data_IF_160943320184
#
_entry.id   IF_160943320184
#
_cell.length_a   1.000
_cell.length_b   1.000
_cell.length_c   1.000
_cell.angle_alpha   90.00
_cell.angle_beta   90.00
_cell.angle_gamma   90.00
#
_symmetry.space_group_name_H-M   'P 1'
#
loop_
_entity.id
_entity.type
_entity.pdbx_description
1 polymer ?
#
# COMPACT_ATOMS: atom_id res chain seq x y z
N UNK A 1 3.80 8.60 -2.68
CA UNK A 1 3.79 6.97 -2.14
C UNK A 1 4.54 5.98 -2.61
N UNK A 2 5.27 5.55 -2.28
CA UNK A 2 6.02 4.48 -2.87
C UNK A 2 5.36 2.89 -2.55
N UNK A 3 5.71 2.33 -3.61
CA UNK A 3 4.69 0.76 -3.28
C UNK A 3 5.29 -0.26 -2.50
N UNK A 4 5.11 -1.12 -1.90
CA UNK A 4 6.23 -1.67 -1.48
C UNK A 4 5.96 -3.32 -1.48
N UNK A 5 4.80 -3.82 -1.92
CA UNK A 5 4.31 -5.26 -1.68
C UNK A 5 2.82 -5.47 -2.48
N UNK A 6 2.39 -6.73 -3.03
CA UNK A 6 0.96 -6.96 -2.95
C UNK A 6 0.18 -7.56 -1.72
N UNK A 7 -0.73 -6.85 -0.96
CA UNK A 7 -0.77 -7.82 0.23
C UNK A 7 -1.74 -9.25 0.04
N UNK A 8 -1.58 -10.24 -1.09
CA UNK A 8 -1.83 -11.31 -1.29
C UNK A 8 -0.43 -11.41 -1.66
N UNK A 9 0.51 -11.08 -2.21
CA UNK A 9 2.13 -11.89 -2.04
C UNK A 9 2.63 -11.39 -0.93
N UNK A 10 2.35 -10.70 0.25
CA UNK A 10 3.10 -10.89 1.86
C UNK A 10 2.42 -12.04 2.25
N UNK A 11 1.03 -11.70 2.19
CA UNK A 11 0.28 -13.06 2.95
C UNK A 11 0.48 -14.58 2.92
N UNK A 12 0.52 -15.08 1.11
CA UNK A 12 1.12 -16.09 1.08
C UNK A 12 2.42 -16.33 1.66
N UNK A 13 3.60 -15.60 1.48
CA UNK A 13 4.96 -15.31 1.32
C UNK A 13 4.51 -15.91 3.16
N UNK A 14 3.71 -15.19 4.07
CA UNK A 14 3.99 -15.24 5.57
C UNK A 14 3.39 -16.89 6.06
N UNK A 15 2.61 -17.31 5.26
CA UNK A 15 2.26 -18.48 5.57
C UNK A 15 3.66 -19.80 5.95
N UNK A 16 4.70 -19.44 5.69
CA UNK A 16 5.71 -19.82 6.17
C UNK A 16 6.48 -19.27 7.25
N UNK A 17 6.71 -19.15 8.85
CA UNK A 17 6.72 -18.67 9.51
C UNK A 17 8.27 -18.01 9.94
N UNK A 18 9.32 -18.90 9.07
CA UNK A 18 10.62 -18.98 8.96
C UNK A 18 10.98 -17.09 7.59
N UNK A 19 9.53 -16.94 6.99
CA UNK A 19 9.98 -15.91 5.81
C UNK A 19 10.16 -14.94 6.34
N UNK A 20 10.96 -14.01 6.13
CA UNK A 20 10.99 -12.13 6.28
C UNK A 20 10.92 -12.01 5.34
N UNK A 21 10.11 -10.39 5.34
CA UNK A 21 9.90 -9.51 3.80
C UNK A 21 10.78 -8.05 4.31
N UNK A 22 12.15 -8.35 3.92
CA UNK A 22 12.32 -6.48 5.01
C UNK A 22 12.70 -5.56 3.67
N UNK A 23 12.74 -4.20 3.77
CA UNK A 23 12.91 -3.17 3.87
C UNK A 23 14.10 -2.34 3.91
N UNK A 24 14.91 -1.89 2.79
CA UNK A 24 15.59 -0.94 3.27
C UNK A 24 15.43 0.48 2.42
N UNK A 25 15.24 1.97 3.29
CA UNK A 25 14.71 2.72 2.58
C UNK A 25 16.35 3.46 2.98
N UNK A 26 16.05 3.94 1.58
CA UNK A 26 17.27 4.96 1.97
C UNK A 26 16.92 6.36 1.85
N UNK A 27 16.79 7.76 3.03
CA UNK A 27 16.76 9.31 2.44
C UNK A 27 17.83 9.41 2.00
N UNK A 28 17.93 10.15 0.82
CA UNK A 28 18.91 11.21 0.70
C UNK A 28 19.01 12.37 -0.24
N UNK A 29 19.58 13.05 -0.31
CA UNK A 29 19.12 14.53 -0.98
C UNK A 29 20.64 14.46 -2.68
N UNK A 30 19.76 15.21 -3.37
CA UNK A 30 20.98 15.58 -4.55
C UNK A 30 21.40 16.65 -4.45
N UNK A 31 22.96 16.56 -4.77
CA UNK A 31 23.95 17.63 -4.48
C UNK A 31 24.43 17.50 -5.67
N UNK A 32 23.88 18.49 -7.41
CA UNK A 32 24.53 18.77 -8.45
C UNK A 32 24.21 16.79 -8.73
N UNK A 33 25.38 16.32 -9.07
CA UNK A 33 25.32 14.83 -9.83
C UNK A 33 25.50 13.91 -8.88
N UNK A 34 25.57 14.10 -7.78
CA UNK A 34 25.98 13.11 -6.48
C UNK A 34 24.79 13.47 -5.58
N UNK A 35 23.92 11.74 -5.26
CA UNK A 35 23.35 11.69 -4.21
C UNK A 35 23.97 11.45 -2.91
N UNK A 36 23.80 12.68 -2.00
CA UNK A 36 24.07 12.26 -0.47
C UNK A 36 23.13 12.02 0.89
N UNK A 37 23.71 10.42 1.20
CA UNK A 37 22.85 9.84 1.95
C UNK A 37 22.38 10.40 3.19
N UNK A 38 21.14 10.79 3.51
CA UNK A 38 20.83 11.46 4.93
C UNK A 38 20.69 10.33 6.02
N UNK A 39 19.85 9.58 5.76
CA UNK A 39 19.37 8.43 6.36
C UNK A 39 18.98 7.10 6.07
N UNK A 40 19.64 6.19 6.57
CA UNK A 40 19.21 4.20 6.01
C UNK A 40 18.01 3.82 7.58
N UNK A 41 17.15 2.99 6.91
CA UNK A 41 16.46 2.46 7.58
C UNK A 41 15.92 1.12 7.18
N UNK A 42 17.13 -0.07 7.65
CA UNK A 42 16.94 -1.60 7.17
C UNK A 42 15.75 -2.17 8.39
N UNK A 43 14.82 -2.51 8.16
CA UNK A 43 13.99 -3.47 8.93
C UNK A 43 12.57 -4.12 8.15
N UNK A 44 12.25 -5.58 9.12
CA UNK A 44 11.21 -6.15 8.69
C UNK A 44 10.05 -5.29 8.52
N UNK A 45 9.08 -5.41 7.51
CA UNK A 45 7.77 -5.10 7.13
C UNK A 45 6.99 -4.61 8.08
N UNK A 46 6.91 -5.74 9.51
CA UNK A 46 6.68 -5.75 10.59
C UNK A 46 6.91 -4.61 11.66
N UNK A 47 7.71 -4.12 11.75
CA UNK A 47 8.44 -2.77 12.48
C UNK A 47 7.98 -1.41 11.43
N UNK A 48 7.16 -1.68 10.26
CA UNK A 48 6.71 -0.50 10.22
C UNK A 48 5.14 -0.12 10.49
N UNK A 49 4.98 0.77 11.13
CA UNK A 49 3.94 1.03 12.33
C UNK A 49 2.78 1.06 10.38
N UNK A 50 1.71 0.46 11.20
CA UNK A 50 0.43 0.83 10.36
C UNK A 50 -0.07 2.47 10.49
N UNK A 51 0.07 3.03 11.20
CA UNK A 51 0.30 4.96 10.88
C UNK A 51 0.87 5.41 9.70
N UNK A 52 2.21 4.34 9.09
CA UNK A 52 2.73 5.40 8.24
C UNK A 52 2.99 4.30 6.57
N UNK A 53 1.72 3.34 7.27
CA UNK A 53 1.31 2.95 5.59
C UNK A 53 0.13 2.88 5.12
N UNK A 54 -0.24 2.35 4.00
CA UNK A 54 -1.54 2.33 3.75
C UNK A 54 -1.66 1.39 2.47
N UNK A 55 -3.52 1.28 2.10
CA UNK A 55 -3.29 0.37 0.70
C UNK A 55 -3.70 1.10 -0.52
N UNK A 56 -2.79 0.76 -1.52
CA UNK A 56 -3.43 1.37 -2.51
C UNK A 56 -3.98 0.53 -3.42
N UNK A 57 -5.22 1.17 -4.55
CA UNK A 57 -6.39 0.35 -5.09
C UNK A 57 -5.63 -0.20 -6.40
N UNK A 58 -4.65 -1.09 -6.02
CA UNK A 58 -4.05 -2.47 -7.67
C UNK A 58 -3.86 -3.46 -7.06
N UNK A 59 -4.71 -4.34 -8.10
CA UNK A 59 -4.84 -5.56 -7.73
C UNK A 59 -5.83 -6.08 -6.59
N UNK A 60 -5.29 -7.29 -5.40
CA UNK A 60 -5.78 -7.23 -3.85
C UNK A 60 -5.46 -6.57 -3.30
N UNK A 61 -5.15 -4.89 -4.05
CA UNK A 61 -4.50 -4.13 -2.96
C UNK A 61 -2.82 -4.21 -2.75
N UNK A 62 -2.25 -3.14 -2.32
CA UNK A 62 -0.84 -2.69 -2.68
C UNK A 62 -0.39 -2.26 -1.26
N UNK A 63 0.58 -2.74 -0.31
CA UNK A 63 0.68 -1.74 0.77
C UNK A 63 1.94 -0.71 0.68
N UNK A 64 2.08 0.14 0.80
CA UNK A 64 2.60 1.18 0.42
C UNK A 64 2.74 2.57 1.93
N UNK A 65 4.09 3.01 1.58
CA UNK A 65 4.24 4.32 2.41
C UNK A 65 3.31 5.40 2.44
N UNK A 66 2.50 5.61 3.21
CA UNK A 66 1.43 7.04 2.99
C UNK A 66 2.23 8.31 2.88
N UNK A 67 3.67 8.40 3.78
CA UNK A 67 4.73 9.46 3.82
C UNK A 67 6.20 8.70 3.69
N UNK A 68 6.22 9.14 2.79
CA UNK A 68 7.81 8.38 2.50
C UNK A 68 8.96 9.40 3.75
N UNK A 69 8.30 10.59 4.02
CA UNK A 69 8.95 11.63 4.44
C UNK A 69 8.95 11.43 6.09
N UNK A 70 8.13 10.51 6.77
CA UNK A 70 7.72 10.41 8.20
C UNK A 70 7.19 8.72 8.16
N UNK A 71 8.28 8.33 8.38
CA UNK A 71 8.33 6.58 8.53
C UNK A 71 8.34 6.32 10.03
N UNK A 72 7.43 5.93 10.43
CA UNK A 72 7.63 5.06 12.09
C UNK A 72 7.90 3.75 12.19
N UNK A 73 8.95 3.70 12.80
CA UNK A 73 9.32 2.29 12.99
C UNK A 73 9.61 1.71 14.42
N UNK A 74 8.66 0.63 14.69
CA UNK A 74 8.16 0.14 16.24
C UNK A 74 9.46 -1.04 15.99
N UNK A 75 10.60 -1.14 16.72
CA UNK A 75 11.32 -2.49 16.75
C UNK A 75 11.06 -3.57 17.43
N UNK A 76 10.82 -4.48 16.84
CA UNK A 76 10.59 -5.82 17.93
C UNK A 76 9.18 -5.80 17.95
N UNK A 77 7.94 -4.77 16.64
CA UNK A 77 6.86 -5.04 16.74
C UNK A 77 6.68 -6.78 16.42
N UNK A 78 5.30 -7.28 17.04
CA UNK A 78 5.23 -8.62 16.84
C UNK A 78 4.43 -8.94 15.33
N UNK A 79 4.76 -9.70 14.73
CA UNK A 79 4.46 -10.49 13.10
C UNK A 79 2.83 -10.69 13.34
N UNK A 80 2.60 -11.56 14.53
CA UNK A 80 1.05 -11.69 14.52
C UNK A 80 0.25 -10.79 14.66
N UNK A 81 0.13 -9.97 15.45
CA UNK A 81 -0.22 -8.61 15.54
C UNK A 81 -0.60 -7.46 14.61
N UNK A 82 0.72 -7.34 14.02
CA UNK A 82 0.90 -6.60 12.39
C UNK A 82 -0.20 -7.31 11.43
N UNK A 83 -0.25 -8.73 11.51
CA UNK A 83 -0.71 -9.42 10.29
C UNK A 83 -2.39 -9.45 10.45
N UNK A 84 -2.75 -9.35 11.57
CA UNK A 84 -4.13 -9.35 12.54
C UNK A 84 -4.80 -7.96 12.02
N UNK A 85 -3.53 -6.31 12.02
CA UNK A 85 -3.60 -5.22 11.77
C UNK A 85 -3.83 -5.11 10.38
N UNK A 86 -3.18 -5.80 9.41
CA UNK A 86 -3.21 -5.86 7.87
C UNK A 86 -4.70 -6.06 7.97
N UNK A 87 -5.40 -7.40 8.01
CA UNK A 87 -6.42 -8.01 8.04
C UNK A 87 -7.75 -6.90 8.74
N UNK A 88 -7.03 -6.25 9.35
CA UNK A 88 -8.58 -5.25 9.49
C UNK A 88 -8.69 -4.22 8.57
N UNK A 89 -6.93 -3.86 8.34
CA UNK A 89 -7.34 -2.66 7.16
C UNK A 89 -7.95 -3.08 6.01
N UNK A 90 -7.70 -4.55 5.95
CA UNK A 90 -8.44 -4.52 4.31
C UNK A 90 -9.54 -5.00 4.43
N UNK A 91 -10.18 -5.75 6.21
CA UNK A 91 -11.90 -5.23 5.76
C UNK A 91 -12.28 -4.67 5.99
N UNK A 92 -11.68 -3.25 5.92
CA UNK A 92 -12.37 -1.57 6.04
C UNK A 92 -11.80 -1.11 4.86
N UNK A 93 -11.12 -1.20 3.66
CA UNK A 93 -10.91 -0.91 2.60
C UNK A 93 -11.56 -1.80 1.73
N UNK A 94 -12.13 -2.66 1.23
CA UNK A 94 -12.61 -3.71 0.38
C UNK A 94 -13.78 -2.86 0.17
N UNK A 95 -14.69 -2.89 1.29
CA UNK A 95 -16.39 -2.38 1.34
C UNK A 95 -15.94 -0.56 0.20
N UNK A 96 -15.09 0.00 0.75
CA UNK A 96 -15.20 1.13 0.14
C UNK A 96 -14.81 1.19 -1.59
N UNK A 97 -13.89 0.26 -1.70
CA UNK A 97 -13.52 0.03 -3.43
C UNK A 97 -14.57 -0.27 -4.00
N UNK A 98 -15.72 -1.51 -3.28
CA UNK A 98 -16.51 -1.75 -3.71
C UNK A 98 -17.82 -0.19 -4.11
N UNK A 99 -17.78 0.35 -3.15
CA UNK A 99 -18.72 1.39 -3.49
C UNK A 99 -18.31 2.35 -4.51
N UNK A 100 -16.98 2.66 -4.44
CA UNK A 100 -16.32 2.91 -5.54
C UNK A 100 -16.64 3.07 -7.09
N UNK A 101 -16.49 1.32 -7.09
CA UNK A 101 -16.33 0.51 -8.40
C UNK A 101 -18.16 0.20 -8.79
N UNK A 102 -19.43 0.69 -7.59
CA UNK A 102 -20.67 1.04 -8.28
C UNK A 102 -20.83 2.52 -8.77
N UNK A 103 -19.90 3.44 -8.48
CA UNK A 103 -20.17 5.03 -8.80
C UNK A 103 -19.30 5.08 -9.91
N UNK A 104 -18.63 4.14 -10.48
CA UNK A 104 -17.81 4.33 -11.64
C UNK A 104 -18.41 3.53 -12.67
N UNK A 105 -18.95 2.44 -12.18
CA UNK A 105 -20.42 1.89 -12.86
C UNK A 105 -21.48 2.59 -13.61
N UNK A 106 -22.20 3.40 -12.98
CA UNK A 106 -23.10 4.31 -12.75
C UNK A 106 -22.41 5.44 -13.49
N UNK A 107 -21.61 5.83 -13.12
CA UNK A 107 -21.13 7.36 -13.89
C UNK A 107 -21.02 6.83 -15.43
N UNK A 108 -20.42 5.48 -15.89
CA UNK A 108 -20.50 5.03 -17.51
C UNK A 108 -20.93 4.91 -17.92
N UNK A 109 -22.76 4.09 -17.03
CA UNK A 109 -23.64 3.85 -17.83
C UNK A 109 -24.79 4.96 -18.08
N UNK A 110 -24.56 6.60 -17.29
CA UNK A 110 -25.07 7.47 -17.95
C UNK A 110 -24.52 8.51 -19.29
N UNK A 111 -22.90 7.85 -19.04
CA UNK A 111 -21.77 8.44 -20.51
C UNK A 111 -22.52 7.78 -21.94
N UNK A 112 -22.63 6.46 -21.48
CA UNK A 112 -23.21 5.09 -22.60
C UNK A 112 -24.42 5.88 -22.88
N UNK A 113 -25.63 6.13 -22.18
CA UNK A 113 -26.79 6.82 -22.51
C UNK A 113 -26.82 8.05 -22.89
N UNK A 114 -25.81 9.30 -23.23
CA UNK A 114 -25.34 10.10 -23.84
C UNK A 114 -24.92 10.02 -25.57
N UNK A 115 -24.38 9.14 -25.37
CA UNK A 115 -23.40 9.14 -26.15
C UNK A 115 -24.27 7.61 -27.79
N UNK A 116 -25.53 6.98 -27.08
CA UNK A 116 -26.20 6.21 -27.52
C UNK A 116 -27.69 6.99 -28.44
N UNK A 117 -27.45 8.54 -27.96
CA UNK A 117 -28.45 9.57 -28.36
C UNK A 117 -27.96 10.68 -29.15
N UNK A 118 -26.68 10.97 -29.49
CA UNK A 118 -25.78 11.10 -30.72
C UNK A 118 -26.26 10.50 -32.35
N UNK A 119 -26.08 11.39 -33.00
CA UNK A 119 -26.48 10.82 -34.48
C UNK A 119 -24.65 10.42 -34.68
N UNK A 120 -24.53 10.01 -35.46
CA UNK A 120 -23.09 9.75 -36.56
C UNK A 120 -22.59 11.12 -37.22
#
# INVERSE_FOLDING_TARGET
>A
MPNLTSVERLSRFYEEDVNYFTLLKIDYKTNGTRAEIAKVTFAPIEFFDWDCLTIGALGWGQIQIANANVVKIVPKNSRKKWMLELCDTMLEFYPKEIGKIGERIEHFKNIRNVWEKKSD
#
